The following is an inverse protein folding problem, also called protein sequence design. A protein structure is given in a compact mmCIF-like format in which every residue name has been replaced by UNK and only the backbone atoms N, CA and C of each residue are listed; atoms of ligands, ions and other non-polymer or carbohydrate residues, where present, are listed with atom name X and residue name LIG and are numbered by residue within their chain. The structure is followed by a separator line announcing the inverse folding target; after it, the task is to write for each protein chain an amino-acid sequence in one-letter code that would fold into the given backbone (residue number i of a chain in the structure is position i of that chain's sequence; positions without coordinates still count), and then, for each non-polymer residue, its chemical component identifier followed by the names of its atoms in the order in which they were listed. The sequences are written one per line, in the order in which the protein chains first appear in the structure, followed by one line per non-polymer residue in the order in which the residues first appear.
data_IF_713339287183
#
_entry.id   IF_713339287183
#
_cell.length_a   1.000
_cell.length_b   1.000
_cell.length_c   1.000
_cell.angle_alpha   90.00
_cell.angle_beta   90.00
_cell.angle_gamma   90.00
#
_symmetry.space_group_name_H-M   'P 1'
#
loop_
_entity.id
_entity.type
_entity.pdbx_description
1 polymer ?
#
# COMPACT_ATOMS: atom_id res chain seq x y z
N UNK A 1 -7.52 24.98 -7.76
CA UNK A 1 -6.33 25.49 -8.80
C UNK A 1 -6.27 24.44 -10.20
N UNK A 2 -6.86 25.63 -10.88
CA UNK A 2 -6.48 25.33 -12.48
C UNK A 2 -4.65 25.53 -12.50
N UNK A 3 -4.20 24.74 -12.06
CA UNK A 3 -2.47 25.32 -12.24
C UNK A 3 -2.60 25.28 -13.68
N UNK A 4 -2.82 25.91 -14.75
CA UNK A 4 -2.50 26.34 -15.93
C UNK A 4 -1.64 26.11 -16.70
N UNK A 5 -0.43 25.62 -16.19
CA UNK A 5 0.56 25.72 -16.91
C UNK A 5 0.45 24.07 -17.46
N UNK A 6 0.09 24.57 -19.20
CA UNK A 6 0.37 23.20 -20.02
C UNK A 6 1.58 22.26 -19.81
N UNK A 7 2.39 22.82 -19.61
CA UNK A 7 4.15 22.19 -19.16
C UNK A 7 3.80 21.21 -18.17
N UNK A 8 3.50 21.18 -17.16
CA UNK A 8 3.49 20.55 -15.87
C UNK A 8 2.40 19.22 -15.90
N UNK A 9 1.39 18.89 -16.87
CA UNK A 9 0.57 18.04 -16.73
C UNK A 9 -0.18 17.76 -15.10
N UNK A 10 -1.79 16.77 -15.61
CA UNK A 10 -2.60 16.78 -14.94
C UNK A 10 -1.89 15.91 -13.73
N UNK A 11 -0.97 15.49 -13.66
CA UNK A 11 -0.20 13.99 -12.73
C UNK A 11 1.01 15.09 -12.28
N UNK A 12 1.31 15.94 -12.21
CA UNK A 12 2.27 16.55 -11.57
C UNK A 12 2.61 15.85 -10.05
N UNK A 13 3.69 15.43 -9.75
CA UNK A 13 3.88 15.37 -8.03
C UNK A 13 5.25 16.49 -8.15
N UNK A 14 4.34 17.05 -6.49
CA UNK A 14 4.80 18.29 -6.21
C UNK A 14 5.26 17.36 -4.56
N UNK A 15 6.48 17.82 -3.67
CA UNK A 15 6.94 17.50 -2.29
C UNK A 15 7.31 19.20 -1.87
N UNK A 16 6.60 18.63 -0.37
CA UNK A 16 7.26 20.01 0.74
C UNK A 16 7.46 19.08 1.75
N UNK A 17 8.22 19.20 2.79
CA UNK A 17 8.89 19.02 3.74
C UNK A 17 8.43 19.74 5.31
N UNK A 18 7.97 19.13 6.41
CA UNK A 18 7.76 19.85 7.63
C UNK A 18 9.43 20.35 8.42
N UNK A 19 9.54 21.30 8.43
CA UNK A 19 10.71 21.82 8.94
C UNK A 19 11.20 21.32 10.65
N UNK A 20 10.23 20.73 11.36
CA UNK A 20 10.67 20.14 12.39
C UNK A 20 9.34 18.89 12.52
N UNK A 21 9.43 17.75 12.10
CA UNK A 21 9.01 16.85 12.19
C UNK A 21 8.33 16.28 13.77
N UNK A 22 8.94 16.96 14.84
CA UNK A 22 8.78 16.63 15.94
C UNK A 22 8.03 17.75 17.06
N UNK A 23 7.33 18.48 16.29
CA UNK A 23 6.33 19.83 16.52
C UNK A 23 5.27 19.67 15.82
N UNK A 24 4.22 19.66 16.42
CA UNK A 24 2.82 19.52 15.89
C UNK A 24 2.27 21.05 15.34
N UNK A 25 2.82 22.24 15.45
CA UNK A 25 2.59 23.33 14.38
C UNK A 25 4.30 24.01 13.93
N UNK A 26 4.53 22.70 13.16
CA UNK A 26 5.56 22.97 12.18
C UNK A 26 5.58 23.94 10.85
N UNK A 27 6.57 24.22 10.35
CA UNK A 27 6.64 25.61 9.24
C UNK A 27 6.67 24.30 8.10
N UNK A 28 6.68 24.60 6.73
CA UNK A 28 7.05 23.53 5.63
C UNK A 28 8.30 24.21 4.78
N UNK A 29 8.60 23.17 4.28
CA UNK A 29 9.47 24.00 2.80
C UNK A 29 8.57 24.38 1.81
N UNK A 30 9.40 25.25 1.07
CA UNK A 30 8.90 26.09 -0.47
C UNK A 30 8.15 24.36 -1.29
N UNK A 31 7.42 24.07 -2.22
CA UNK A 31 7.08 22.99 -2.45
C UNK A 31 8.29 23.42 -3.79
N UNK A 32 8.76 21.83 -4.08
CA UNK A 32 9.69 21.37 -5.28
C UNK A 32 8.93 20.44 -6.48
N UNK A 33 8.93 20.58 -7.06
CA UNK A 33 8.33 19.57 -8.33
C UNK A 33 9.49 18.57 -8.85
N UNK A 34 8.79 17.16 -8.25
CA UNK A 34 9.30 15.98 -8.16
C UNK A 34 9.29 15.12 -9.79
N UNK A 35 8.23 15.14 -10.72
CA UNK A 35 8.43 14.58 -11.62
C UNK A 35 6.70 15.33 -11.80
N UNK A 36 6.69 15.47 -13.85
CA UNK A 36 5.63 15.67 -14.14
C UNK A 36 4.22 13.73 -14.27
N UNK A 37 4.65 12.95 -13.39
CA UNK A 37 4.18 12.25 -13.31
C UNK A 37 3.64 11.62 -12.31
N UNK A 38 2.55 10.49 -11.61
CA UNK A 38 2.29 10.06 -10.62
C UNK A 38 2.94 9.67 -10.20
N UNK A 39 3.61 10.17 -8.66
CA UNK A 39 4.96 9.51 -8.17
C UNK A 39 4.91 9.67 -6.43
N UNK A 40 5.22 8.63 -5.83
CA UNK A 40 5.07 8.31 -4.16
C UNK A 40 3.55 8.31 -3.99
N UNK A 41 2.71 7.71 -5.01
CA UNK A 41 1.63 6.84 -4.16
C UNK A 41 1.56 6.07 -3.16
N UNK A 42 3.01 5.33 -3.11
CA UNK A 42 3.03 4.47 -2.01
C UNK A 42 4.55 4.69 -1.23
N UNK A 43 4.53 4.74 0.16
CA UNK A 43 5.88 5.15 0.41
C UNK A 43 7.52 4.86 -0.15
N UNK A 44 8.07 5.74 -0.13
CA UNK A 44 9.61 5.39 -0.76
C UNK A 44 9.78 4.54 0.22
N UNK A 45 11.02 4.01 -0.52
CA UNK A 45 12.10 3.15 0.16
C UNK A 45 13.49 4.76 0.41
N UNK A 46 13.92 4.88 1.49
CA UNK A 46 15.14 5.07 2.02
C UNK A 46 15.99 4.52 2.08
N UNK A 47 17.17 4.78 1.54
CA UNK A 47 18.69 3.92 1.79
C UNK A 47 19.61 4.48 2.75
N UNK A 48 20.55 3.83 3.18
CA UNK A 48 21.21 3.95 4.15
C UNK A 48 21.89 5.97 4.84
N UNK A 49 22.16 5.87 3.04
CA UNK A 49 23.07 7.17 2.82
C UNK A 49 21.57 8.29 2.53
N UNK A 50 20.85 8.24 2.45
CA UNK A 50 19.80 9.54 3.03
C UNK A 50 19.24 9.44 1.13
N UNK A 51 19.77 8.57 0.08
CA UNK A 51 18.95 8.39 -1.41
C UNK A 51 17.72 8.18 -1.41
N UNK A 52 17.06 8.03 -1.60
CA UNK A 52 15.52 7.84 -2.22
C UNK A 52 14.75 6.76 -2.83
N UNK A 53 14.49 6.02 -3.30
CA UNK A 53 14.00 5.48 -4.53
C UNK A 53 12.22 5.55 -4.48
N UNK A 54 11.61 5.68 -5.19
CA UNK A 54 10.16 6.51 -5.44
C UNK A 54 9.58 5.59 -6.18
N UNK A 55 8.39 4.97 -5.86
CA UNK A 55 7.87 4.30 -6.43
C UNK A 55 7.13 5.25 -7.65
N UNK A 56 6.40 5.13 -8.69
CA UNK A 56 5.24 6.17 -9.78
C UNK A 56 5.06 5.19 -11.14
N UNK A 57 4.39 5.99 -11.46
CA UNK A 57 3.65 5.42 -12.55
C UNK A 57 3.12 6.49 -13.45
N UNK A 58 3.08 6.49 -14.94
CA UNK A 58 2.75 7.63 -16.05
C UNK A 58 1.09 7.88 -15.89
N UNK A 59 0.33 7.35 -15.05
CA UNK A 59 -1.32 7.37 -14.92
C UNK A 59 -2.05 8.51 -16.09
N UNK A 60 -2.72 7.32 -17.52
CA UNK A 60 -3.01 8.42 -18.31
C UNK A 60 -4.36 7.32 -18.28
N UNK A 61 -5.23 7.65 -17.32
CA UNK A 61 -6.74 7.19 -16.74
C UNK A 61 -6.86 6.02 -17.97
N UNK A 62 -7.80 5.67 -18.96
CA UNK A 62 -8.46 4.75 -19.81
C UNK A 62 -7.61 4.79 -21.01
N UNK A 63 -6.36 4.68 -20.40
CA UNK A 63 -5.59 4.49 -22.31
C UNK A 63 -4.08 3.50 -21.70
N UNK A 64 -3.51 2.71 -22.41
CA UNK A 64 -2.82 1.58 -21.97
C UNK A 64 -1.50 2.26 -22.82
N UNK A 65 -0.60 1.99 -22.84
CA UNK A 65 0.44 0.91 -20.84
C UNK A 65 0.35 2.21 -20.58
N UNK A 66 -0.15 1.61 -19.37
CA UNK A 66 0.17 2.23 -18.16
C UNK A 66 1.81 1.26 -17.40
N UNK A 67 2.80 2.69 -17.38
CA UNK A 67 4.09 1.85 -17.12
C UNK A 67 4.75 2.86 -15.29
N UNK A 68 4.52 1.34 -14.98
CA UNK A 68 5.25 1.44 -13.77
C UNK A 68 6.46 2.12 -13.93
N UNK A 69 6.72 2.99 -12.83
CA UNK A 69 8.60 3.28 -12.86
C UNK A 69 9.06 3.45 -11.70
N UNK A 70 10.55 3.68 -11.17
CA UNK A 70 11.04 3.62 -9.96
C UNK A 70 11.66 5.49 -10.51
N UNK A 71 11.80 6.20 -9.07
CA UNK A 71 12.92 7.33 -9.70
C UNK A 71 13.98 7.04 -8.29
N UNK A 72 15.38 7.05 -8.59
CA UNK A 72 16.38 7.40 -7.74
C UNK A 72 16.28 8.54 -7.17
N UNK A 73 16.84 9.39 -6.24
CA UNK A 73 17.00 10.50 -5.97
C UNK A 73 18.48 10.46 -4.92
N UNK A 74 19.07 11.34 -5.05
CA UNK A 74 20.14 11.80 -3.75
C UNK A 74 19.84 12.39 -2.69
N UNK A 75 20.28 12.28 -1.76
CA UNK A 75 19.30 12.93 -0.45
C UNK A 75 19.02 14.56 -0.68
N UNK A 76 20.04 15.01 -1.58
CA UNK A 76 19.85 16.18 -1.95
C UNK A 76 18.80 16.81 -3.02
N UNK A 77 17.60 15.98 -3.62
CA UNK A 77 16.78 15.51 -4.75
C UNK A 77 17.41 15.72 -6.23
N UNK A 78 18.67 15.01 -6.49
CA UNK A 78 18.88 15.39 -7.82
C UNK A 78 18.58 13.89 -8.40
N UNK A 79 18.02 13.63 -9.24
CA UNK A 79 17.67 12.48 -9.69
C UNK A 79 18.75 11.89 -10.57
N UNK A 80 18.85 10.38 -10.21
CA UNK A 80 20.08 9.74 -10.18
C UNK A 80 19.65 9.01 -11.50
N UNK A 81 18.86 8.06 -11.39
CA UNK A 81 17.95 7.26 -12.75
C UNK A 81 16.81 7.19 -12.53
N UNK A 82 15.49 6.94 -13.60
CA UNK A 82 14.51 6.59 -13.50
C UNK A 82 14.42 5.09 -14.61
N UNK A 83 13.49 4.17 -13.94
CA UNK A 83 14.01 2.38 -14.02
C UNK A 83 12.15 2.44 -14.34
N UNK A 84 12.45 2.04 -15.87
CA UNK A 84 10.63 1.54 -15.67
C UNK A 84 10.63 -0.32 -15.81
N UNK A 85 9.21 -0.46 -15.14
CA UNK A 85 8.80 -1.61 -15.42
C UNK A 85 8.23 -1.98 -16.58
N UNK A 86 7.98 -2.42 -17.55
CA UNK A 86 6.99 -2.87 -18.61
C UNK A 86 6.49 -3.95 -18.30
N UNK A 87 5.25 -4.05 -18.16
CA UNK A 87 4.01 -5.14 -17.97
C UNK A 87 2.79 -4.56 -18.32
N UNK A 88 2.33 -4.72 -19.00
CA UNK A 88 1.01 -4.53 -20.14
C UNK A 88 -0.72 -5.20 -19.20
N UNK A 89 -0.04 -6.14 -18.05
CA UNK A 89 -1.53 -6.45 -17.22
C UNK A 89 -1.39 -5.13 -15.94
N UNK A 90 -0.55 -4.26 -15.98
CA UNK A 90 -0.04 -3.35 -15.12
C UNK A 90 -1.62 -2.37 -15.41
N UNK A 91 -2.01 -2.29 -14.12
CA UNK A 91 -3.28 -1.21 -13.64
C UNK A 91 -2.89 0.29 -13.21
N UNK A 92 -3.30 0.58 -11.71
CA UNK A 92 -2.60 1.12 -10.86
C UNK A 92 -1.10 0.45 -10.26
N UNK A 93 -0.11 0.70 -10.46
CA UNK A 93 0.78 -0.11 -10.29
C UNK A 93 1.04 0.07 -8.60
N UNK A 94 1.02 0.94 -7.85
CA UNK A 94 0.95 0.65 -6.39
C UNK A 94 2.18 0.30 -5.78
N UNK A 95 3.32 0.37 -6.29
CA UNK A 95 4.47 -0.19 -5.91
C UNK A 95 4.91 -0.24 -4.64
N UNK A 96 4.78 -1.25 -3.78
CA UNK A 96 5.82 -1.50 -2.62
C UNK A 96 6.76 -3.06 -2.52
N UNK A 97 7.97 -1.44 -2.13
CA UNK A 97 9.52 -1.28 -2.19
C UNK A 97 10.12 -2.01 -0.63
N UNK A 98 10.58 -2.82 -0.51
CA UNK A 98 11.75 -3.30 0.45
C UNK A 98 12.86 -3.89 0.15
N UNK A 99 14.06 -3.17 0.44
CA UNK A 99 15.65 -4.03 0.81
C UNK A 99 15.57 -5.40 1.63
N UNK A 100 15.71 -6.01 0.89
CA UNK A 100 15.90 -7.68 1.40
C UNK A 100 17.49 -7.66 2.37
N UNK A 101 17.90 -8.52 2.53
CA UNK A 101 18.96 -8.92 3.59
C UNK A 101 20.13 -9.35 2.43
N UNK A 102 19.75 -10.05 1.71
CA UNK A 102 21.04 -9.71 0.49
C UNK A 102 21.44 -8.47 -0.18
N UNK A 103 20.65 -7.48 0.40
CA UNK A 103 20.87 -6.07 -0.64
C UNK A 103 20.42 -6.30 -1.76
N UNK A 104 19.50 -7.33 -2.26
CA UNK A 104 18.32 -6.93 -3.54
C UNK A 104 17.17 -6.52 -2.85
N UNK A 105 16.83 -5.07 -4.17
CA UNK A 105 15.22 -4.93 -3.59
C UNK A 105 14.08 -5.58 -4.11
N UNK A 106 13.26 -5.65 -3.94
CA UNK A 106 12.13 -6.41 -3.80
C UNK A 106 10.70 -5.73 -3.57
N UNK A 107 9.72 -5.84 -4.80
CA UNK A 107 8.60 -5.01 -4.62
C UNK A 107 7.43 -5.83 -5.41
N UNK A 108 6.29 -5.67 -4.71
CA UNK A 108 4.83 -5.57 -5.30
C UNK A 108 4.01 -4.78 -6.22
N UNK A 109 3.29 -4.88 -7.40
CA UNK A 109 2.56 -4.58 -8.18
C UNK A 109 1.28 -4.85 -7.87
N UNK A 110 0.84 -4.10 -8.31
CA UNK A 110 -0.95 -4.21 -8.37
C UNK A 110 -1.10 -4.20 -9.95
N UNK A 111 -1.99 -5.29 -10.38
CA UNK A 111 -2.31 -5.61 -11.99
C UNK A 111 -4.09 -5.04 -11.89
N UNK A 112 -4.27 -5.57 -13.05
CA UNK A 112 -5.95 -5.02 -13.70
C UNK A 112 -6.41 -6.44 -12.82
N UNK A 113 -8.07 -5.61 -12.99
CA UNK A 113 -8.53 -6.20 -12.54
C UNK A 113 -8.67 -7.85 -12.19
N UNK A 114 -9.08 -8.73 -11.05
CA UNK A 114 -9.39 -10.23 -10.70
C UNK A 114 -7.70 -10.38 -11.14
N UNK A 115 -6.66 -9.96 -11.29
CA UNK A 115 -5.52 -9.90 -10.63
C UNK A 115 -4.92 -10.37 -9.71
N UNK A 116 -4.61 -11.22 -9.05
CA UNK A 116 -3.60 -10.79 -7.25
C UNK A 116 -2.42 -9.95 -7.64
N UNK A 117 -1.61 -9.54 -7.06
CA UNK A 117 -0.18 -8.62 -7.18
C UNK A 117 1.14 -9.68 -7.49
N UNK A 118 1.50 -9.47 -8.26
CA UNK A 118 2.73 -9.70 -8.70
C UNK A 118 4.18 -9.12 -8.03
N UNK A 119 5.05 -9.72 -7.63
CA UNK A 119 6.47 -9.40 -7.25
C UNK A 119 7.79 -9.53 -8.38
N UNK A 120 8.46 -8.12 -8.30
CA UNK A 120 9.43 -8.14 -9.03
C UNK A 120 10.99 -7.66 -7.92
N UNK A 121 11.91 -8.54 -8.71
CA UNK A 121 13.69 -8.42 -8.24
C UNK A 121 14.18 -7.07 -8.60
N UNK A 122 15.15 -6.56 -7.85
CA UNK A 122 16.14 -6.15 -8.95
C UNK A 122 17.64 -6.28 -7.84
N UNK A 123 18.75 -6.11 -8.74
CA UNK A 123 20.06 -6.54 -7.63
C UNK A 123 20.78 -5.34 -8.17
N UNK A 124 20.58 -4.45 -8.65
CA UNK A 124 21.48 -3.88 -9.46
C UNK A 124 20.98 -1.98 -9.02
N UNK A 125 20.65 -1.92 -7.89
CA UNK A 125 20.37 -0.90 -7.20
C UNK A 125 18.74 -0.53 -7.27
N UNK A 126 18.37 -1.00 -8.29
CA UNK A 126 16.29 -0.56 -8.47
C UNK A 126 17.36 0.20 -10.19
N UNK A 127 18.01 -0.03 -10.57
CA UNK A 127 17.72 0.26 -12.48
C UNK A 127 17.49 -0.52 -12.89
N UNK A 128 17.07 -2.21 -13.06
CA UNK A 128 16.60 -3.29 -13.87
C UNK A 128 15.61 -3.77 -13.12
N UNK A 129 14.57 -4.26 -13.25
CA UNK A 129 13.54 -5.33 -12.45
C UNK A 129 12.88 -6.26 -12.99
N UNK A 130 13.00 -7.78 -12.94
CA UNK A 130 12.64 -8.43 -13.24
C UNK A 130 11.78 -9.42 -12.85
N UNK A 131 10.31 -9.02 -13.43
CA UNK A 131 9.87 -10.39 -12.67
C UNK A 131 9.98 -11.63 -12.04
N UNK A 132 9.55 -12.10 -10.51
CA UNK A 132 9.84 -13.39 -10.40
C UNK A 132 8.33 -13.78 -9.38
N UNK A 133 7.59 -13.37 -9.32
CA UNK A 133 5.89 -13.55 -8.68
C UNK A 133 5.71 -13.29 -7.08
N UNK A 134 4.81 -13.49 -7.14
CA UNK A 134 4.98 -13.12 -5.75
C UNK A 134 3.76 -15.00 -4.91
N UNK A 135 3.77 -15.10 -3.68
CA UNK A 135 3.40 -16.73 -3.05
C UNK A 135 1.70 -15.98 -2.51
N UNK A 136 1.42 -15.06 -2.67
CA UNK A 136 -0.01 -14.82 -1.92
C UNK A 136 -0.43 -14.26 -2.98
N UNK A 137 -1.48 -14.72 -2.90
CA UNK A 137 -2.90 -14.45 -4.07
C UNK A 137 -3.63 -13.87 -3.49
N UNK A 138 -3.45 -12.67 -3.29
CA UNK A 138 -3.58 -11.57 -2.32
C UNK A 138 -4.01 -9.97 -3.20
N UNK A 139 -4.83 -8.72 -2.58
CA UNK A 139 -5.11 -7.52 -2.80
C UNK A 139 -5.21 -7.43 -4.69
N UNK A 140 -6.35 -8.07 -4.87
CA UNK A 140 -6.83 -7.66 -6.07
C UNK A 140 -7.61 -6.42 -6.05
N UNK A 141 -7.54 -5.38 -7.04
CA UNK A 141 -8.14 -4.29 -7.19
C UNK A 141 -7.49 -3.19 -6.06
N UNK A 142 -6.69 -3.49 -5.37
CA UNK A 142 -6.34 -2.68 -4.45
C UNK A 142 -5.11 -2.20 -4.10
N UNK A 143 -3.82 -1.95 -3.78
CA UNK A 143 -2.27 -1.86 -3.04
C UNK A 143 -2.19 -2.84 -2.05
N UNK A 144 -1.52 -3.14 -2.08
CA UNK A 144 -0.66 -4.26 -0.90
C UNK A 144 0.28 -3.51 -0.44
N UNK A 145 1.36 -3.89 0.66
CA UNK A 145 2.15 -2.86 1.68
C UNK A 145 2.97 -4.21 2.34
N UNK A 146 4.41 -4.01 1.70
CA UNK A 146 5.16 -4.69 2.19
C UNK A 146 6.05 -3.56 3.34
N UNK A 147 6.50 -3.78 4.43
CA UNK A 147 7.14 -3.12 5.07
C UNK A 147 8.22 -3.81 5.83
N UNK A 148 8.94 -3.62 6.25
CA UNK A 148 10.70 -3.86 7.11
C UNK A 148 10.33 -3.80 8.50
N UNK A 149 10.06 -5.14 9.14
CA UNK A 149 10.10 -4.52 10.74
C UNK A 149 11.28 -4.43 10.87
N UNK A 150 12.03 -3.29 12.33
CA UNK A 150 12.94 -3.37 12.87
C UNK A 150 13.58 -4.65 13.18
N UNK A 151 12.70 -5.77 13.32
CA UNK A 151 13.24 -7.06 13.76
C UNK A 151 13.73 -8.05 12.56
N UNK A 152 13.87 -7.05 11.59
CA UNK A 152 14.34 -7.93 9.92
C UNK A 152 12.90 -8.65 9.67
N UNK A 153 11.97 -9.20 10.34
CA UNK A 153 10.63 -9.50 9.30
C UNK A 153 10.15 -8.49 8.56
N UNK A 154 9.22 -9.15 7.40
CA UNK A 154 8.67 -8.56 6.62
C UNK A 154 7.19 -8.65 6.87
N UNK A 155 6.74 -7.63 7.01
CA UNK A 155 5.08 -7.16 7.19
C UNK A 155 4.23 -7.14 5.68
N UNK A 156 3.54 -8.01 5.55
CA UNK A 156 2.81 -7.57 4.65
C UNK A 156 1.24 -7.23 4.98
N UNK A 157 1.24 -6.04 4.43
CA UNK A 157 -0.62 -5.67 4.14
C UNK A 157 -1.54 -5.57 3.62
N UNK A 158 -2.50 -6.18 3.49
CA UNK A 158 -3.30 -6.41 2.18
C UNK A 158 -4.65 -7.47 2.67
N UNK A 159 -5.55 -6.97 1.35
CA UNK A 159 -6.64 -7.74 1.49
C UNK A 159 -7.06 -9.34 1.05
N UNK A 160 -6.87 -9.78 2.08
CA UNK A 160 -6.98 -11.24 1.77
C UNK A 160 -8.16 -12.21 1.17
N UNK A 161 -8.92 -11.40 0.35
CA UNK A 161 -9.99 -11.64 -0.74
C UNK A 161 -9.47 -12.78 -1.74
N UNK A 162 -8.54 -13.91 -1.75
CA UNK A 162 -8.25 -15.02 -2.33
C UNK A 162 -9.24 -15.31 -3.78
N UNK A 163 -9.65 -14.73 -4.70
CA UNK A 163 -9.98 -15.35 -5.53
C UNK A 163 -9.67 -16.99 -6.15
N UNK A 164 -10.97 -17.81 -5.82
CA UNK A 164 -11.30 -19.20 -5.60
C UNK A 164 -11.23 -19.77 -7.14
N UNK A 165 -12.50 -18.89 -7.79
CA UNK A 165 -12.86 -18.90 -8.84
C UNK A 165 -13.55 -18.14 -9.36
N UNK A 166 -13.71 -17.40 -10.69
CA UNK A 166 -14.73 -16.77 -11.72
C UNK A 166 -15.68 -17.43 -12.06
N UNK A 167 -16.80 -17.53 -11.99
CA UNK A 167 -17.81 -17.93 -13.05
C UNK A 167 -19.17 -16.89 -13.15
N UNK A 168 -19.18 -16.59 -14.87
CA UNK A 168 -20.32 -15.53 -15.30
C UNK A 168 -19.91 -14.45 -14.89
N UNK A 169 -18.19 -13.91 -14.41
CA UNK A 169 -18.15 -12.45 -14.30
C UNK A 169 -18.43 -12.25 -12.87
N UNK A 170 -18.45 -13.49 -11.84
CA UNK A 170 -18.46 -13.56 -10.34
C UNK A 170 -17.60 -14.33 -9.72
N UNK A 171 -16.33 -13.48 -8.83
CA UNK A 171 -15.63 -14.10 -8.21
C UNK A 171 -16.18 -14.81 -7.07
N UNK A 172 -15.81 -15.85 -6.59
CA UNK A 172 -15.72 -16.75 -5.30
C UNK A 172 -14.14 -16.52 -4.69
N UNK A 173 -14.77 -16.52 -3.23
CA UNK A 173 -13.28 -16.10 -2.50
C UNK A 173 -12.83 -17.49 -1.96
N UNK A 174 -11.64 -17.75 -1.31
CA UNK A 174 -11.44 -18.65 -0.20
C UNK A 174 -11.74 -17.89 0.92
N UNK A 175 -12.34 -18.88 1.87
CA UNK A 175 -12.31 -18.70 3.61
C UNK A 175 -11.23 -18.10 3.97
N UNK A 176 -11.34 -17.26 5.04
CA UNK A 176 -10.60 -16.60 5.84
C UNK A 176 -10.93 -16.67 7.26
N UNK A 177 -10.27 -16.72 8.27
CA UNK A 177 -10.46 -16.97 9.86
C UNK A 177 -10.45 -15.66 10.48
N UNK A 178 -11.41 -15.02 11.13
CA UNK A 178 -10.98 -13.81 12.07
C UNK A 178 -9.77 -14.46 13.71
N UNK A 179 -9.66 -13.45 14.07
CA UNK A 179 -9.21 -13.81 15.66
C UNK A 179 -10.25 -14.60 16.85
N UNK A 180 -10.90 -14.67 16.25
CA UNK A 180 -11.63 -16.06 17.22
C UNK A 180 -11.84 -17.33 16.68
N UNK A 181 -11.62 -17.45 15.62
CA UNK A 181 -11.33 -18.63 14.96
C UNK A 181 -12.53 -18.94 13.42
N UNK A 182 -13.79 -17.85 13.54
CA UNK A 182 -14.57 -17.78 13.43
C UNK A 182 -14.51 -18.22 11.68
N UNK A 183 -15.12 -18.11 10.83
CA UNK A 183 -15.21 -18.33 9.23
C UNK A 183 -15.61 -16.69 8.72
N UNK A 184 -14.76 -16.61 8.22
CA UNK A 184 -15.33 -15.34 7.37
C UNK A 184 -15.28 -15.41 5.72
N UNK A 185 -16.65 -15.41 5.14
CA UNK A 185 -16.58 -15.19 3.76
C UNK A 185 -16.51 -13.83 3.08
N UNK A 186 -15.57 -13.51 2.51
CA UNK A 186 -15.25 -12.57 1.56
C UNK A 186 -16.11 -11.90 0.64
N UNK A 187 -16.60 -10.73 0.88
CA UNK A 187 -17.34 -10.21 0.25
C UNK A 187 -17.32 -9.11 -0.57
N UNK A 188 -16.23 -9.53 -1.88
CA UNK A 188 -15.59 -8.57 -3.16
C UNK A 188 -13.72 -8.45 -2.58
N UNK A 189 -13.43 -8.33 -3.54
CA UNK A 189 -12.17 -8.10 -3.85
C UNK A 189 -11.25 -7.21 -2.69
N UNK A 190 -11.75 -5.97 -2.21
CA UNK A 190 -11.35 -5.06 -1.24
C UNK A 190 -12.40 -5.04 0.06
N UNK A 191 -11.63 -6.50 0.79
CA UNK A 191 -12.54 -6.73 1.67
C UNK A 191 -11.52 -7.37 2.60
N UNK A 192 -11.36 -8.24 3.76
CA UNK A 192 -10.62 -8.80 4.61
C UNK A 192 -9.21 -8.19 4.69
N UNK A 193 -9.23 -6.92 5.08
CA UNK A 193 -7.74 -6.10 5.70
C UNK A 193 -6.82 -7.11 6.27
N UNK A 194 -5.54 -7.98 6.11
CA UNK A 194 -5.10 -8.51 6.87
C UNK A 194 -3.68 -8.59 6.85
N UNK A 195 -2.79 -9.03 7.61
CA UNK A 195 -1.35 -8.36 8.32
C UNK A 195 -1.02 -9.91 8.32
N UNK A 196 0.32 -9.91 7.26
CA UNK A 196 1.02 -11.79 7.07
C UNK A 196 2.25 -11.17 7.54
N UNK A 197 3.10 -12.04 8.35
CA UNK A 197 4.54 -12.23 8.60
C UNK A 197 5.87 -13.00 7.69
N UNK A 198 6.74 -12.48 7.38
CA UNK A 198 7.45 -13.27 6.47
C UNK A 198 8.77 -12.85 7.36
N UNK A 199 9.59 -14.28 7.15
CA UNK A 199 10.92 -14.65 7.57
C UNK A 199 12.13 -14.70 6.98
N UNK A 200 11.51 -14.56 5.83
CA UNK A 200 12.12 -15.49 4.70
C UNK A 200 13.01 -14.23 3.22
N UNK A 201 12.33 -13.13 3.85
CA UNK A 201 12.86 -11.93 3.12
C UNK A 201 11.28 -11.69 2.01
N UNK A 202 10.06 -12.11 2.44
CA UNK A 202 8.80 -11.73 1.42
C UNK A 202 9.10 -13.43 0.56
N UNK A 203 9.60 -14.49 0.64
CA UNK A 203 9.47 -15.27 -0.29
C UNK A 203 8.29 -16.28 0.35
N UNK A 204 8.15 -16.34 1.67
CA UNK A 204 7.03 -17.45 2.46
C UNK A 204 6.11 -16.33 3.38
N UNK A 205 4.90 -16.51 3.75
CA UNK A 205 3.82 -15.82 4.98
C UNK A 205 3.25 -17.00 5.67
N UNK A 206 3.58 -16.99 6.51
CA UNK A 206 3.16 -18.15 7.11
C UNK A 206 2.18 -17.89 8.23
N UNK A 207 2.16 -17.06 8.61
CA UNK A 207 0.96 -16.64 9.99
C UNK A 207 0.39 -15.39 9.17
N UNK A 208 -0.65 -15.21 10.08
CA UNK A 208 -1.49 -14.21 9.61
C UNK A 208 -2.40 -13.52 10.62
N UNK A 209 -2.81 -12.69 11.02
CA UNK A 209 -3.96 -12.09 11.35
C UNK A 209 -4.69 -10.92 10.86
N UNK A 210 -6.44 -11.22 10.82
CA UNK A 210 -7.97 -10.44 9.96
C UNK A 210 -7.49 -9.54 11.08
N UNK A 211 -6.99 -8.07 10.52
CA UNK A 211 -7.52 -6.81 10.71
C UNK A 211 -8.83 -6.07 10.71
N UNK A 212 -9.83 -6.29 9.56
CA UNK A 212 -10.80 -6.22 9.13
C UNK A 212 -11.72 -6.75 8.16
N UNK A 213 -12.87 -7.98 8.44
CA UNK A 213 -13.14 -8.55 7.60
C UNK A 213 -14.24 -7.79 6.55
N UNK A 214 -14.67 -6.47 7.10
CA UNK A 214 -15.22 -5.37 6.40
C UNK A 214 -14.48 -4.93 4.76
N UNK A 215 -15.53 -3.88 4.24
CA UNK A 215 -14.88 -3.30 2.76
C UNK A 215 -13.83 -2.42 3.45
N UNK A 216 -12.74 -2.82 2.54
CA UNK A 216 -11.58 -1.69 3.17
C UNK A 216 -10.28 -1.73 1.85
N UNK A 217 -9.58 -0.73 1.99
CA UNK A 217 -8.60 -0.85 0.52
C UNK A 217 -6.95 -0.60 0.90
N UNK A 218 -6.44 0.88 1.79
CA UNK A 218 -5.88 1.05 1.26
C UNK A 218 -4.68 1.42 2.28
N UNK A 219 -4.28 0.33 2.92
CA UNK A 219 -3.10 -0.06 4.09
C UNK A 219 -2.11 1.57 3.96
N UNK A 220 -1.71 1.53 5.36
CA UNK A 220 -0.48 2.50 5.57
C UNK A 220 0.03 1.46 7.06
N UNK A 221 1.84 1.09 7.13
CA UNK A 221 2.01 0.64 8.29
C UNK A 221 2.92 1.54 8.74
N UNK A 222 3.66 1.90 9.73
CA UNK A 222 4.79 2.32 10.86
C UNK A 222 5.12 1.29 11.72
N UNK A 223 5.97 1.72 12.23
CA UNK A 223 6.49 0.72 13.62
C UNK A 223 7.13 1.96 14.96
N UNK A 224 6.66 1.71 15.89
CA UNK A 224 7.21 2.61 17.02
C UNK A 224 6.68 1.67 18.16
N UNK A 225 7.69 2.03 18.68
CA UNK A 225 7.69 1.05 20.33
C UNK A 225 7.35 -0.27 20.80
N UNK A 226 7.69 -0.82 20.05
CA UNK A 226 7.81 -2.51 19.25
C UNK A 226 6.14 -2.79 19.25
N UNK A 227 5.27 -1.69 18.37
CA UNK A 227 3.78 -1.69 18.01
C UNK A 227 4.13 -1.80 16.50
N UNK A 228 3.23 -2.30 15.50
CA UNK A 228 3.13 -2.48 14.20
C UNK A 228 1.75 -1.37 14.21
N UNK A 229 1.62 0.12 13.64
CA UNK A 229 0.31 0.71 13.36
C UNK A 229 0.03 0.83 11.73
N UNK A 230 -1.48 0.07 11.90
CA UNK A 230 -1.30 0.03 10.53
C UNK A 230 -2.69 0.61 10.50
N UNK A 231 -2.80 2.24 9.65
CA UNK A 231 -3.63 2.81 9.40
C UNK A 231 -4.58 2.26 7.36
N UNK A 232 -6.18 2.30 7.48
CA UNK A 232 -6.64 1.79 6.68
C UNK A 232 -7.61 2.82 6.46
N UNK A 233 -8.68 2.53 4.98
CA UNK A 233 -10.02 3.13 4.73
C UNK A 233 -10.92 2.16 5.08
N UNK A 234 -12.19 2.43 5.86
CA UNK A 234 -13.28 1.51 5.47
C UNK A 234 -14.96 2.40 4.49
N UNK A 235 -15.06 1.43 3.58
CA UNK A 235 -16.31 2.32 2.91
C UNK A 235 -16.07 3.26 1.88
N UNK A 236 -15.47 3.21 1.31
CA UNK A 236 -14.37 4.69 0.43
C UNK A 236 -15.80 5.36 -0.29
N UNK A 237 -16.72 4.69 -0.53
CA UNK A 237 -17.85 5.25 -1.64
C UNK A 237 -19.37 5.14 -1.23
N UNK A 238 -19.51 4.54 0.00
CA UNK A 238 -20.64 4.36 0.54
C UNK A 238 -21.01 5.63 1.41
N UNK A 239 -22.24 5.53 0.80
CA UNK A 239 -23.66 6.89 1.61
C UNK A 239 -23.41 7.56 3.10
N UNK A 240 -22.91 8.12 3.20
CA UNK A 240 -22.23 8.06 5.17
C UNK A 240 -21.53 7.51 5.87
N UNK A 241 -20.50 7.02 5.27
CA UNK A 241 -19.31 6.24 5.48
C UNK A 241 -17.83 7.01 4.91
N UNK A 242 -16.84 6.68 4.58
CA UNK A 242 -15.25 6.91 4.47
C UNK A 242 -14.75 7.46 5.85
N UNK A 243 -14.64 6.22 6.74
CA UNK A 243 -13.19 6.30 7.85
C UNK A 243 -12.20 6.10 7.46
N UNK A 244 -11.40 6.37 8.15
CA UNK A 244 -9.73 5.76 8.60
C UNK A 244 -9.51 5.24 9.67
N UNK A 245 -9.27 4.27 9.78
CA UNK A 245 -9.18 2.99 11.21
C UNK A 245 -7.74 2.78 11.21
N UNK A 246 -7.24 2.08 12.25
CA UNK A 246 -5.80 1.98 13.11
C UNK A 246 -6.57 -0.10 13.61
N UNK A 247 -5.11 -0.44 12.68
CA UNK A 247 -4.96 -1.54 14.19
C UNK A 247 -3.47 -1.27 14.95
N UNK A 248 -3.88 -1.52 15.72
CA UNK A 248 -2.33 -1.58 16.97
C UNK A 248 -1.71 -2.96 17.25
N UNK A 249 -0.75 -3.13 16.13
CA UNK A 249 -0.71 -4.88 16.97
C UNK A 249 1.38 -5.37 17.17
N UNK A 250 1.11 -6.43 17.22
CA UNK A 250 2.76 -6.79 17.13
C UNK A 250 2.58 -8.16 16.43
N UNK A 251 4.20 -8.14 16.38
CA UNK A 251 4.28 -9.41 15.72
C UNK A 251 4.15 -10.89 16.01
N UNK A 252 3.79 -10.85 17.40
CA UNK A 252 3.45 -11.91 18.30
C UNK A 252 1.82 -12.33 18.11
N UNK A 253 1.39 -10.91 17.46
CA UNK A 253 -0.37 -11.08 17.29
C UNK A 253 -0.78 -12.08 15.92
N UNK A 254 0.22 -11.11 15.42
CA UNK A 254 0.28 -12.00 13.37
C UNK A 254 1.05 -13.74 13.83
N UNK A 255 1.83 -14.05 14.31
CA UNK A 255 2.11 -15.04 15.16
C UNK A 255 0.95 -16.20 15.94
N UNK A 256 0.36 -15.56 16.45
CA UNK A 256 -0.94 -15.87 16.86
C UNK A 256 -1.82 -16.51 16.48
N UNK A 257 -2.40 -15.45 15.54
CA UNK A 257 -3.36 -15.36 14.65
C UNK A 257 -4.62 -14.61 15.49
N UNK A 258 -4.30 -14.13 16.68
CA UNK A 258 -5.40 -13.15 17.58
C UNK A 258 -4.54 -12.29 18.20
N UNK A 259 -5.12 -11.75 19.33
CA UNK A 259 -4.43 -10.37 20.01
C UNK A 259 -3.88 -11.30 21.42
N UNK A 260 -3.04 -11.23 21.49
CA UNK A 260 -2.37 -11.93 22.56
C UNK A 260 -0.97 -10.69 23.48
N UNK A 261 -0.81 -9.44 22.96
CA UNK A 261 -0.02 -8.70 23.69
C UNK A 261 -1.08 -7.73 24.40
N UNK A 262 -0.74 -6.95 25.11
CA UNK A 262 -1.53 -6.01 26.20
C UNK A 262 -1.41 -4.44 25.26
N UNK A 263 -2.62 -4.13 25.00
CA UNK A 263 -2.55 -3.07 24.17
C UNK A 263 -2.74 -3.03 22.85
N UNK A 264 -2.61 -4.38 22.43
CA UNK A 264 -3.33 -4.36 20.91
C UNK A 264 -4.70 -4.61 20.64
N UNK A 265 -4.86 -3.83 20.02
CA UNK A 265 -6.09 -3.20 19.44
C UNK A 265 -6.24 -3.43 17.97
N UNK A 266 -7.41 -3.41 17.30
CA UNK A 266 -7.98 -3.64 15.94
C UNK A 266 -9.19 -2.66 15.99
N UNK A 267 -9.47 -1.85 14.63
CA UNK A 267 -10.43 -0.97 14.23
C UNK A 267 -10.87 0.19 15.03
N UNK A 268 -9.09 0.82 15.48
CA UNK A 268 -9.61 1.78 16.04
C UNK A 268 -10.08 3.06 14.91
N UNK A 269 -10.72 4.02 15.54
CA UNK A 269 -11.13 5.21 14.98
C UNK A 269 -10.60 6.21 14.62
N UNK A 270 -9.77 6.54 13.35
CA UNK A 270 -9.03 7.64 13.22
C UNK A 270 -9.73 9.00 12.94
N UNK A 271 -10.40 8.69 12.06
CA UNK A 271 -11.60 9.47 11.26
C UNK A 271 -12.86 8.98 10.83
N UNK A 272 -13.70 9.36 11.35
CA UNK A 272 -15.00 9.08 10.64
C UNK A 272 -16.17 10.25 10.50
N UNK A 273 -16.10 10.76 8.97
CA UNK A 273 -16.57 12.43 8.93
C UNK A 273 -18.08 12.07 8.87
N UNK A 274 -18.61 11.39 9.13
CA UNK A 274 -20.18 10.99 8.54
C UNK A 274 -20.79 11.59 10.35
N UNK A 275 -19.85 11.02 11.35
CA UNK A 275 -20.14 11.10 12.96
C UNK A 275 -20.06 12.72 13.01
N UNK A 276 -19.59 13.40 11.93
CA UNK A 276 -19.47 15.01 12.00
C UNK A 276 -20.25 16.20 11.10
N UNK A 277 -21.09 15.26 10.30
CA UNK A 277 -21.89 16.22 8.63
C UNK A 277 -20.98 15.99 7.88
N UNK A 278 -19.89 15.60 7.50
CA UNK A 278 -19.24 15.74 6.59
C UNK A 278 -19.50 13.93 5.97
N UNK A 279 -18.71 13.38 4.90
CA UNK A 279 -18.75 12.09 4.08
C UNK A 279 -19.45 12.67 2.76
N UNK A 280 -19.90 11.14 1.99
CA UNK A 280 -20.40 11.23 0.89
C UNK A 280 -22.48 11.42 1.59
N UNK A 281 -22.71 12.36 0.15
CA UNK A 281 -23.81 12.72 0.16
C UNK A 281 -24.96 12.23 -0.36
N UNK A 282 -26.06 12.22 -0.16
CA UNK A 282 -27.22 11.49 -1.15
C UNK A 282 -27.06 11.98 -2.31
N UNK A 283 -27.09 13.78 -2.42
CA UNK A 283 -26.95 14.11 -3.58
C UNK A 283 -25.36 14.24 -4.72
N UNK A 284 -24.53 13.92 -3.91
CA UNK A 284 -23.27 13.92 -4.74
C UNK A 284 -23.31 13.13 -5.95
N UNK A 285 -23.04 13.71 -6.64
CA UNK A 285 -23.07 13.04 -8.38
C UNK A 285 -21.43 12.91 -8.77
N UNK A 286 -20.61 12.53 -7.96
CA UNK A 286 -19.09 12.82 -8.04
C UNK A 286 -18.68 11.25 -7.92
N UNK A 287 -18.85 10.15 -9.00
CA UNK A 287 -18.41 9.04 -9.14
C UNK A 287 -18.59 8.69 -10.39
#
# INVERSE_FOLDING_TARGET
MSVGDRQIGPTATWEFVMLDQESENTGWSAPRLVSKSNVSVMKPLVFPDGSVLRPGDNYSGWGNPKKAFFIKESRDGKVEFAAPINNPKLSFAEQSVIRRKDGSLFTTLRRQAFNPITGYESRDGGKTWKEVGFPEKVSVDTKAVLFKAKSGNVILVANDAQILKIENGKPTFKEVRDIDGKIVAPNGTRTCMTAFISYDDGKTFPKKILLDERSTSYPSVCEYEGFLYIAYDHSRSEYKKQEILLAKITEADIEAGKLVTPGSELKMEISSPSKHGGGVRKDDTLL
#
